data_IF_684009972060
#
_entry.id   IF_684009972060
#
_cell.length_a   1.000
_cell.length_b   1.000
_cell.length_c   1.000
_cell.angle_alpha   90.00
_cell.angle_beta   90.00
_cell.angle_gamma   90.00
#
_symmetry.space_group_name_H-M   'P 1'
#
loop_
_entity.id
_entity.type
_entity.pdbx_description
1 polymer ?
#
# COMPACT_ATOMS: atom_id res chain seq x y z
N UNK A 1 6.28 4.98 -6.74
CA UNK A 1 5.23 4.04 -7.53
C UNK A 1 4.07 3.12 -7.19
N UNK A 2 4.49 2.08 -6.34
CA UNK A 2 3.68 0.71 -6.05
C UNK A 2 2.29 1.04 -5.16
N UNK A 3 2.98 2.15 -4.32
CA UNK A 3 2.10 2.70 -3.45
C UNK A 3 0.48 3.64 -3.97
N UNK A 4 1.15 4.50 -4.59
CA UNK A 4 0.25 5.49 -5.69
C UNK A 4 -0.82 5.23 -6.43
N UNK A 5 -0.71 4.41 -6.90
CA UNK A 5 -1.67 3.56 -7.98
C UNK A 5 -2.88 3.00 -7.36
N UNK A 6 -2.62 1.84 -6.28
CA UNK A 6 -3.56 1.74 -5.48
C UNK A 6 -4.86 2.54 -4.62
N UNK A 7 -3.56 3.52 -4.17
CA UNK A 7 -4.55 4.52 -3.43
C UNK A 7 -4.78 5.64 -4.54
N UNK A 8 -4.70 6.28 -5.49
CA UNK A 8 -5.45 6.78 -6.68
C UNK A 8 -6.46 6.19 -7.21
N UNK A 9 -6.86 4.62 -7.59
CA UNK A 9 -7.97 3.88 -7.93
C UNK A 9 -8.79 4.22 -7.34
N UNK A 10 -8.16 3.60 -5.82
CA UNK A 10 -9.49 3.69 -4.45
C UNK A 10 -9.85 5.16 -4.23
N UNK A 11 -9.25 6.48 -4.88
CA UNK A 11 -10.07 8.01 -4.53
C UNK A 11 -11.04 8.02 -5.93
N UNK A 12 -10.38 7.73 -7.16
CA UNK A 12 -11.08 8.39 -8.10
C UNK A 12 -12.62 7.23 -8.39
N UNK A 13 -12.11 5.60 -7.45
CA UNK A 13 -13.33 4.91 -7.56
C UNK A 13 -14.59 5.87 -6.72
N UNK A 14 -14.17 5.72 -5.70
CA UNK A 14 -14.57 6.27 -4.24
C UNK A 14 -15.37 7.38 -4.87
N UNK A 15 -14.90 8.33 -5.61
CA UNK A 15 -15.54 9.70 -5.84
C UNK A 15 -16.45 9.10 -7.12
N UNK A 16 -16.06 8.52 -8.09
CA UNK A 16 -17.14 8.46 -9.05
C UNK A 16 -18.02 7.64 -8.71
N UNK A 17 -18.28 6.28 -8.01
CA UNK A 17 -19.54 5.57 -7.58
C UNK A 17 -19.90 6.61 -6.81
N UNK A 18 -19.44 7.40 -5.77
CA UNK A 18 -20.18 8.18 -4.93
C UNK A 18 -20.95 9.12 -5.37
N UNK A 19 -20.43 9.80 -6.74
CA UNK A 19 -21.27 10.84 -7.73
C UNK A 19 -22.26 10.16 -8.69
N UNK A 20 -22.27 9.33 -8.62
CA UNK A 20 -23.10 8.59 -9.09
C UNK A 20 -24.53 7.84 -7.79
N UNK A 21 -24.46 7.81 -7.07
CA UNK A 21 -24.92 7.57 -5.84
C UNK A 21 -25.87 8.46 -4.95
N UNK A 22 -24.76 9.78 -5.54
CA UNK A 22 -25.39 11.11 -4.83
C UNK A 22 -26.49 11.33 -6.20
N UNK A 23 -26.27 11.61 -6.99
CA UNK A 23 -27.78 11.92 -8.43
C UNK A 23 -28.18 10.65 -8.65
N UNK A 24 -28.84 9.87 -7.49
CA UNK A 24 -29.61 8.65 -7.82
C UNK A 24 -29.49 7.57 -8.80
N UNK A 25 -28.40 8.02 -9.37
CA UNK A 25 -28.19 7.15 -11.18
C UNK A 25 -27.84 5.58 -10.64
N UNK A 26 -27.36 5.09 -9.36
CA UNK A 26 -26.95 4.06 -8.61
C UNK A 26 -28.36 3.23 -8.36
N UNK A 27 -29.51 3.66 -8.03
CA UNK A 27 -30.73 3.47 -7.49
C UNK A 27 -31.29 3.44 -9.13
N UNK A 28 -31.34 4.02 -9.43
CA UNK A 28 -32.17 3.92 -11.18
C UNK A 28 -31.46 2.85 -11.78
N UNK A 29 -30.37 2.75 -11.89
CA UNK A 29 -29.79 1.48 -12.31
C UNK A 29 -29.79 0.12 -11.75
N UNK A 30 -30.11 0.13 -10.63
CA UNK A 30 -31.02 -1.73 -10.06
C UNK A 30 -32.33 -1.44 -10.27
N UNK A 31 -32.86 -0.03 -10.19
CA UNK A 31 -34.33 -0.33 -10.42
C UNK A 31 -34.63 -0.71 -11.79
N UNK A 32 -33.42 -0.85 -12.63
CA UNK A 32 -33.60 -1.13 -14.24
C UNK A 32 -33.75 -2.85 -14.41
N UNK A 33 -32.83 -3.37 -13.06
CA UNK A 33 -32.77 -5.16 -13.36
C UNK A 33 -31.44 -5.31 -13.00
N UNK A 34 -30.92 -4.07 -13.85
CA UNK A 34 -28.84 -4.41 -13.39
C UNK A 34 -28.61 -4.95 -12.00
N UNK A 35 -28.08 -6.17 -12.18
CA UNK A 35 -27.17 -6.73 -10.93
C UNK A 35 -26.03 -5.62 -10.69
N UNK A 36 -25.45 -5.76 -9.10
CA UNK A 36 -24.70 -5.42 -8.93
C UNK A 36 -23.20 -5.93 -9.48
N UNK A 37 -23.35 -7.20 -9.48
CA UNK A 37 -21.64 -7.40 -10.32
C UNK A 37 -21.72 -7.61 -11.66
N UNK A 38 -22.74 -7.12 -12.56
CA UNK A 38 -22.73 -6.72 -13.70
C UNK A 38 -22.14 -4.56 -13.42
N UNK A 39 -22.43 -4.17 -12.87
CA UNK A 39 -22.09 -3.22 -12.18
C UNK A 39 -20.58 -3.17 -11.68
N UNK A 40 -20.07 -3.87 -11.17
CA UNK A 40 -18.53 -3.98 -11.09
C UNK A 40 -17.62 -4.56 -12.21
N UNK A 41 -18.34 -4.69 -13.26
CA UNK A 41 -17.42 -5.77 -14.12
C UNK A 41 -16.93 -4.43 -14.83
N UNK A 42 -16.74 -3.37 -15.32
CA UNK A 42 -16.25 -1.77 -15.62
C UNK A 42 -15.34 -1.68 -14.90
N UNK A 43 -15.33 -1.87 -13.79
CA UNK A 43 -14.17 -1.10 -12.58
C UNK A 43 -13.06 -2.42 -12.40
N UNK A 44 -13.16 -3.69 -12.26
CA UNK A 44 -12.60 -4.91 -12.31
C UNK A 44 -11.70 -4.81 -13.91
N UNK A 45 -12.42 -4.35 -14.82
CA UNK A 45 -11.75 -4.57 -16.17
C UNK A 45 -10.90 -3.54 -16.30
N UNK A 46 -10.69 -1.69 -15.56
CA UNK A 46 -10.17 -1.11 -15.34
C UNK A 46 -8.78 -1.08 -14.21
N UNK A 47 -9.19 -2.56 -13.02
CA UNK A 47 -8.33 -2.86 -12.16
C UNK A 47 -7.04 -3.75 -12.83
N UNK A 48 -7.73 -4.84 -13.76
CA UNK A 48 -6.72 -5.65 -14.12
C UNK A 48 -6.03 -5.28 -15.54
N UNK A 49 -6.44 -3.98 -15.86
CA UNK A 49 -5.66 -2.85 -17.08
C UNK A 49 -4.32 -2.39 -15.90
N UNK A 50 -4.85 -1.47 -14.59
CA UNK A 50 -3.86 -0.98 -14.33
C UNK A 50 -3.01 -1.83 -12.86
N UNK A 51 -3.26 -3.06 -13.27
CA UNK A 51 -2.38 -4.20 -12.54
C UNK A 51 -1.43 -4.47 -13.46
N UNK A 52 -1.90 -4.79 -14.73
CA UNK A 52 -0.64 -5.16 -15.80
C UNK A 52 0.30 -3.87 -15.80
N UNK A 53 -0.66 -3.04 -16.17
CA UNK A 53 0.47 -1.70 -16.14
C UNK A 53 0.94 -1.69 -15.00
N UNK A 54 0.83 -1.45 -13.67
CA UNK A 54 2.20 -1.20 -12.63
C UNK A 54 3.09 -2.23 -12.04
N UNK A 55 2.56 -3.72 -12.23
CA UNK A 55 3.63 -4.95 -12.72
C UNK A 55 4.71 -4.60 -14.16
N UNK A 56 4.94 -3.81 -15.14
CA UNK A 56 5.27 -3.50 -16.04
C UNK A 56 6.09 -2.63 -15.44
N UNK A 57 5.56 -1.27 -15.03
CA UNK A 57 6.37 -0.09 -14.25
C UNK A 57 7.07 -0.93 -13.36
N UNK A 58 7.06 -1.42 -12.17
CA UNK A 58 7.52 -1.97 -11.02
C UNK A 58 8.38 -3.40 -11.26
N UNK A 59 8.82 -3.88 -12.63
CA UNK A 59 9.37 -5.35 -12.98
C UNK A 59 10.68 -4.33 -13.85
N UNK A 60 10.76 -3.20 -14.57
CA UNK A 60 11.39 -2.86 -15.68
C UNK A 60 11.65 -1.40 -15.30
N UNK A 61 10.49 -0.76 -15.14
CA UNK A 61 10.75 1.09 -15.63
C UNK A 61 11.15 1.82 -14.25
N UNK A 62 10.63 1.01 -12.84
CA UNK A 62 11.11 1.76 -11.61
C UNK A 62 12.93 1.21 -10.84
N UNK A 63 12.92 0.19 -11.25
CA UNK A 63 13.90 -0.22 -11.17
C UNK A 63 15.54 0.78 -12.54
N UNK A 64 15.05 0.71 -13.39
CA UNK A 64 15.99 1.44 -14.21
C UNK A 64 16.07 3.38 -13.54
N UNK A 65 14.68 3.48 -13.11
CA UNK A 65 15.14 5.13 -12.16
C UNK A 65 15.71 5.12 -11.27
N UNK A 66 15.79 3.91 -10.32
CA UNK A 66 16.08 3.98 -8.97
C UNK A 66 17.90 4.03 -9.32
N UNK A 67 18.16 2.95 -10.40
CA UNK A 67 19.32 2.90 -10.72
C UNK A 67 19.72 4.29 -11.14
N UNK A 68 19.46 5.37 -11.80
CA UNK A 68 20.03 6.54 -12.06
C UNK A 68 19.75 7.58 -11.06
N UNK A 69 19.23 7.69 -10.19
CA UNK A 69 18.86 8.09 -8.95
C UNK A 69 19.92 7.83 -8.21
N UNK A 70 20.17 6.91 -7.73
CA UNK A 70 21.36 6.30 -7.26
C UNK A 70 23.10 6.62 -7.80
N UNK A 71 23.04 6.58 -8.93
CA UNK A 71 24.09 7.56 -9.48
C UNK A 71 24.24 8.75 -9.52
N UNK A 72 23.17 9.50 -9.83
CA UNK A 72 23.05 10.70 -9.31
C UNK A 72 23.05 11.15 -7.92
N UNK A 73 22.70 10.46 -6.95
CA UNK A 73 23.14 10.74 -5.83
C UNK A 73 24.62 10.35 -5.12
N UNK A 74 24.95 9.66 -5.37
CA UNK A 74 26.53 9.33 -5.59
C UNK A 74 27.85 10.54 -6.67
N UNK A 75 26.81 11.03 -7.08
CA UNK A 75 27.55 12.15 -8.26
C UNK A 75 27.65 13.39 -7.15
N UNK A 76 26.60 14.00 -6.53
CA UNK A 76 25.92 15.09 -6.23
C UNK A 76 26.07 15.23 -4.52
N UNK A 77 25.83 14.24 -3.93
CA UNK A 77 26.58 14.09 -2.23
C UNK A 77 27.62 14.14 -1.74
N UNK A 78 28.59 13.29 -2.63
CA UNK A 78 30.37 13.48 -2.57
C UNK A 78 30.89 14.13 -2.38
N UNK A 79 31.28 15.31 -2.04
CA UNK A 79 31.87 16.49 -1.69
C UNK A 79 33.36 16.22 -1.77
N UNK A 80 33.96 16.92 -2.20
CA UNK A 80 35.52 17.06 -2.32
C UNK A 80 36.55 16.13 -1.88
N UNK A 81 36.22 14.78 -1.83
CA UNK A 81 37.20 13.66 -1.66
C UNK A 81 36.15 12.61 -2.46
N UNK A 82 35.86 12.89 -3.19
CA UNK A 82 34.91 11.19 -3.94
C UNK A 82 36.09 10.92 -5.28
N UNK A 83 37.06 10.12 -5.42
CA UNK A 83 37.10 9.76 -7.07
C UNK A 83 36.27 9.18 -7.36
N UNK A 84 35.99 9.86 -8.42
CA UNK A 84 34.99 9.01 -9.54
C UNK A 84 35.46 7.57 -9.66
N UNK A 85 34.55 6.82 -9.12
CA UNK A 85 34.11 5.44 -9.73
C UNK A 85 35.00 4.80 -9.11
N UNK A 86 35.14 4.77 -7.61
CA UNK A 86 35.42 3.51 -6.71
C UNK A 86 34.69 2.96 -5.87
N UNK A 87 34.56 1.98 -6.85
CA UNK A 87 33.34 1.05 -6.30
C UNK A 87 34.17 0.46 -4.86
N UNK A 88 33.93 0.89 -3.97
CA UNK A 88 33.90 -0.04 -2.51
C UNK A 88 33.18 -0.94 -1.88
N UNK A 89 33.66 -2.51 -1.32
CA UNK A 89 33.48 -3.44 -0.39
C UNK A 89 32.24 -4.23 -1.29
N UNK A 90 32.71 -5.14 -2.47
CA UNK A 90 31.95 -5.54 -3.11
C UNK A 90 31.76 -7.14 -2.39
N UNK A 91 30.58 -7.91 -2.79
CA UNK A 91 30.67 -9.77 -2.44
C UNK A 91 30.30 -10.20 -4.24
N UNK A 92 31.27 -11.33 -4.50
CA UNK A 92 30.79 -11.73 -5.59
C UNK A 92 30.80 -13.31 -5.52
N UNK A 93 29.87 -14.21 -6.22
CA UNK A 93 29.49 -15.52 -6.00
C UNK A 93 29.28 -16.36 -6.93
N UNK A 94 30.91 -16.86 -7.18
CA UNK A 94 30.72 -18.58 -8.27
C UNK A 94 30.31 -19.39 -7.87
N UNK A 95 30.09 -20.09 -9.25
CA UNK A 95 28.98 -21.24 -9.37
C UNK A 95 29.76 -22.70 -8.48
N UNK A 96 31.11 -22.27 -8.71
CA UNK A 96 32.11 -23.23 -7.60
C UNK A 96 32.27 -23.30 -6.29
N UNK A 97 31.59 -22.66 -5.58
CA UNK A 97 31.45 -22.72 -3.91
C UNK A 97 32.55 -21.47 -3.88
N UNK A 98 32.91 -20.71 -4.42
CA UNK A 98 34.06 -19.27 -4.36
C UNK A 98 33.35 -18.06 -4.00
N UNK A 99 33.63 -17.69 -2.86
CA UNK A 99 33.39 -15.93 -2.40
C UNK A 99 34.33 -15.22 -2.39
N UNK A 100 34.46 -14.51 -3.47
CA UNK A 100 35.18 -13.38 -3.85
C UNK A 100 34.70 -12.22 -3.06
N UNK A 101 35.22 -11.33 -2.13
CA UNK A 101 35.55 -10.24 -1.33
C UNK A 101 36.72 -8.97 -2.11
N UNK A 102 35.59 -8.01 -2.54
CA UNK A 102 36.87 -7.29 -3.33
C UNK A 102 36.43 -6.09 -2.55
N UNK A 103 37.53 -5.30 -2.27
CA UNK A 103 37.39 -4.10 -1.19
C UNK A 103 37.08 -2.29 -1.87
N UNK A 104 38.10 -2.30 -3.06
CA UNK A 104 37.88 -1.27 -3.96
C UNK A 104 37.72 -1.68 -5.97
N UNK A 105 37.45 -1.13 -6.10
CA UNK A 105 37.18 -1.70 -7.54
C UNK A 105 37.36 0.03 -8.83
N UNK A 106 38.35 -0.16 -9.46
CA UNK A 106 39.32 1.32 -10.27
C UNK A 106 38.40 1.15 -11.61
N UNK A 107 37.45 1.96 -11.76
CA UNK A 107 37.35 1.29 -13.54
C UNK A 107 37.90 2.12 -14.52
N UNK A 108 38.73 3.51 -14.37
CA UNK A 108 39.53 3.91 -15.00
C UNK A 108 40.87 2.95 -15.02
N UNK A 109 41.25 1.95 -14.37
CA UNK A 109 42.70 1.09 -14.65
C UNK A 109 42.05 -0.61 -14.92
N UNK A 110 40.83 -0.85 -14.93
CA UNK A 110 39.97 -1.90 -14.53
C UNK A 110 41.40 -2.96 -13.25
N UNK A 111 41.17 -2.23 -12.40
CA UNK A 111 41.80 -2.72 -11.34
C UNK A 111 41.06 -3.13 -10.07
N UNK A 112 41.01 -3.93 -9.32
CA UNK A 112 40.47 -4.75 -8.15
C UNK A 112 41.50 -4.51 -7.24
N UNK A 113 41.32 -3.72 -6.43
CA UNK A 113 42.57 -4.01 -4.84
C UNK A 113 41.37 -4.55 -3.94
N UNK A 114 42.64 -5.15 -3.00
CA UNK A 114 42.41 -5.86 -1.65
C UNK A 114 41.58 -6.96 -2.17
N UNK A 115 41.41 -7.68 -2.36
CA UNK A 115 40.66 -8.92 -3.27
C UNK A 115 41.05 -10.16 -1.85
N UNK A 116 39.80 -10.65 -1.78
CA UNK A 116 39.67 -11.66 -0.72
C UNK A 116 38.74 -13.29 -1.80
N UNK A 117 39.70 -14.23 -1.92
CA UNK A 117 39.21 -15.59 -2.80
C UNK A 117 38.84 -16.53 -1.33
N UNK A 118 37.46 -16.68 -1.13
CA UNK A 118 37.63 -18.10 -0.37
C UNK A 118 36.66 -19.54 -1.24
N UNK A 119 37.52 -20.55 -0.98
CA UNK A 119 36.95 -21.52 -0.99
C UNK A 119 35.66 -22.84 -0.01
N UNK A 120 35.27 -22.67 -0.66
CA UNK A 120 34.04 -23.96 0.62
C UNK A 120 34.11 -25.09 0.07
N UNK A 121 34.09 -26.24 1.00
CA UNK A 121 33.44 -27.50 0.39
C UNK A 121 32.66 -27.76 1.80
N UNK A 122 31.45 -28.65 1.89
CA UNK A 122 30.54 -28.65 2.44
C UNK A 122 30.19 -27.85 3.84
N UNK A 123 30.58 -26.04 3.37
CA UNK A 123 30.22 -25.44 4.62
C UNK A 123 31.34 -25.02 5.11
N UNK A 124 32.66 -25.28 4.84
CA UNK A 124 34.31 -25.21 5.83
C UNK A 124 34.59 -24.53 4.36
N UNK A 125 35.55 -23.34 5.03
CA UNK A 125 36.53 -22.83 4.25
C UNK A 125 37.78 -23.96 4.03
N UNK A 126 37.87 -24.47 3.01
CA UNK A 126 39.03 -25.22 2.17
C UNK A 126 39.85 -24.52 2.21
N UNK A 127 40.24 -22.92 1.24
CA UNK A 127 41.33 -22.36 0.68
C UNK A 127 40.69 -21.01 1.06
N UNK A 128 42.09 -19.71 1.26
CA UNK A 128 41.69 -18.56 0.99
C UNK A 128 43.13 -17.65 0.19
N UNK A 129 42.60 -17.04 -0.17
CA UNK A 129 43.85 -16.60 -1.28
C UNK A 129 43.47 -14.50 -0.77
N UNK A 130 44.29 -14.20 -0.10
CA UNK A 130 43.82 -12.64 0.14
C UNK A 130 45.07 -11.98 -1.14
N UNK A 131 45.17 -11.07 -1.94
CA UNK A 131 45.47 -10.43 -2.92
C UNK A 131 45.45 -8.91 -2.86
N UNK A 132 46.61 -8.27 -3.06
CA UNK A 132 46.49 -6.64 -2.79
C UNK A 132 45.77 -6.05 -3.99
N UNK A 133 46.52 -6.79 -5.31
CA UNK A 133 45.74 -6.43 -6.77
C UNK A 133 45.51 -7.20 -7.41
N UNK A 134 44.25 -7.22 -8.25
CA UNK A 134 44.01 -8.36 -9.39
C UNK A 134 43.82 -7.93 -10.22
N UNK A 135 43.71 -8.28 -11.23
CA UNK A 135 43.75 -7.77 -12.54
C UNK A 135 42.96 -8.89 -13.87
N UNK A 136 41.82 -8.37 -14.67
CA UNK A 136 41.77 -9.43 -15.40
C UNK A 136 42.57 -8.90 -16.84
N UNK A 137 43.18 -10.13 -17.52
CA UNK A 137 43.64 -10.49 -18.76
C UNK A 137 42.79 -10.75 -19.49
N UNK A 138 42.45 -9.81 -20.65
CA UNK A 138 41.98 -9.96 -21.80
C UNK A 138 42.07 -11.27 -22.79
N UNK A 139 43.83 -11.00 -23.04
CA UNK A 139 44.19 -11.96 -24.25
C UNK A 139 44.22 -13.01 -23.44
N UNK A 140 43.71 -13.57 -22.25
CA UNK A 140 43.63 -15.33 -21.69
C UNK A 140 42.37 -15.47 -21.30
N UNK A 141 41.50 -14.31 -21.10
CA UNK A 141 40.52 -14.71 -20.14
C UNK A 141 41.21 -15.28 -18.66
N UNK A 142 41.85 -14.88 -18.18
CA UNK A 142 42.27 -15.06 -17.05
C UNK A 142 42.06 -14.28 -15.77
N UNK A 143 42.20 -14.43 -14.26
CA UNK A 143 42.77 -13.09 -14.04
C UNK A 143 43.59 -13.61 -12.96
N UNK A 144 44.40 -12.24 -12.58
CA UNK A 144 45.76 -12.48 -12.33
C UNK A 144 45.84 -11.37 -11.32
N UNK A 145 46.50 -12.43 -10.35
CA UNK A 145 46.54 -11.86 -8.80
C UNK A 145 48.10 -11.58 -8.66
N UNK A 146 48.23 -10.36 -8.00
CA UNK A 146 49.49 -9.34 -7.39
C UNK A 146 49.44 -9.44 -6.06
N UNK A 147 50.81 -9.71 -5.27
CA UNK A 147 51.35 -9.75 -4.13
C UNK A 147 49.87 -10.25 -3.18
N UNK A 148 49.94 -11.32 -3.21
CA UNK A 148 49.17 -11.94 -2.49
C UNK A 148 49.48 -13.38 -1.49
N UNK A 149 48.22 -13.66 -0.41
CA UNK A 149 48.86 -14.79 0.43
C UNK A 149 47.83 -16.10 -0.09
N UNK A 150 47.91 -16.76 0.00
CA UNK A 150 47.32 -18.16 -0.28
C UNK A 150 47.33 -19.13 1.39
N UNK A 151 46.34 -19.53 1.91
CA UNK A 151 46.10 -20.26 2.72
C UNK A 151 44.93 -21.22 2.33
N UNK A 152 45.26 -22.41 2.63
CA UNK A 152 44.94 -23.94 2.23
C UNK A 152 44.82 -24.69 3.66
N UNK A 153 43.46 -25.21 4.01
CA UNK A 153 43.31 -25.41 5.66
C UNK A 153 42.42 -26.82 4.80
N UNK A 154 43.74 -27.98 5.21
CA UNK A 154 42.79 -29.55 5.07
C UNK A 154 43.18 -30.04 6.66
N UNK A 155 42.03 -30.25 6.87
CA UNK A 155 41.93 -30.64 8.67
C UNK A 155 42.55 -29.62 9.92
N UNK A 156 43.04 -29.72 10.37
CA UNK A 156 44.02 -28.83 11.56
C UNK A 156 45.09 -27.78 11.04
N UNK A 157 45.47 -28.65 9.30
CA UNK A 157 46.62 -27.94 9.19
C UNK A 157 46.20 -26.83 8.60
N UNK A 158 47.10 -25.65 8.54
CA UNK A 158 47.22 -24.21 7.84
C UNK A 158 48.07 -24.68 7.15
N UNK A 159 47.98 -24.07 6.12
CA UNK A 159 49.69 -23.85 5.07
C UNK A 159 49.61 -22.65 4.63
N UNK A 160 50.31 -21.51 4.62
CA UNK A 160 50.45 -20.52 3.97
C UNK A 160 51.67 -20.60 3.05
N UNK A 161 51.05 -19.89 1.84
CA UNK A 161 52.00 -19.59 0.64
C UNK A 161 51.94 -18.29 -0.33
N UNK A 162 53.38 -17.37 0.09
CA UNK A 162 53.10 -16.36 -0.41
C UNK A 162 53.12 -16.14 -1.97
N UNK A 163 52.55 -15.17 -2.80
CA UNK A 163 52.81 -15.08 -4.02
C UNK A 163 53.30 -13.55 -4.62
N UNK A 164 54.03 -13.58 -5.33
CA UNK A 164 54.13 -12.09 -6.12
C UNK A 164 53.51 -12.13 -7.45
N UNK A 165 53.14 -12.71 -7.88
CA UNK A 165 52.24 -13.25 -9.09
C UNK A 165 51.73 -14.02 -9.55
N UNK A 166 50.45 -14.53 -9.80
CA UNK A 166 49.87 -15.97 -9.87
C UNK A 166 48.46 -15.47 -11.15
N UNK A 167 49.08 -16.43 -12.04
CA UNK A 167 48.62 -16.21 -13.37
C UNK A 167 47.12 -17.01 -13.74
N UNK A 168 46.76 -17.66 -12.84
CA UNK A 168 46.03 -18.74 -13.39
C UNK A 168 44.68 -19.10 -12.64
N UNK A 169 43.76 -17.93 -11.57
CA UNK A 169 42.78 -18.12 -11.52
C UNK A 169 41.19 -18.19 -12.45
N UNK A 170 41.17 -19.21 -13.08
CA UNK A 170 39.65 -19.15 -14.13
C UNK A 170 38.62 -19.14 -13.16
N UNK A 171 38.38 -17.54 -12.68
CA UNK A 171 36.98 -17.70 -11.85
C UNK A 171 35.73 -17.39 -13.49
N UNK A 172 34.31 -18.18 -12.82
CA UNK A 172 33.23 -18.02 -13.94
C UNK A 172 33.30 -16.65 -14.37
N UNK A 173 33.28 -15.54 -13.53
CA UNK A 173 32.66 -14.15 -13.73
C UNK A 173 33.47 -13.46 -14.44
N UNK A 174 32.42 -12.87 -15.24
CA UNK A 174 33.01 -11.52 -16.29
C UNK A 174 33.01 -10.60 -15.47
N UNK A 175 33.87 -9.21 -15.78
CA UNK A 175 33.81 -7.75 -14.90
C UNK A 175 32.10 -7.50 -15.26
N UNK A 176 31.46 -7.67 -16.30
CA UNK A 176 30.18 -6.88 -15.93
C UNK A 176 29.21 -7.49 -14.88
N UNK A 177 29.32 -9.05 -14.48
CA UNK A 177 28.80 -9.23 -13.33
C UNK A 177 29.35 -8.95 -11.62
N UNK A 178 30.40 -8.31 -12.25
CA UNK A 178 30.65 -7.52 -10.89
C UNK A 178 29.97 -6.10 -10.39
N UNK A 179 30.53 -5.20 -11.48
CA UNK A 179 29.46 -3.87 -11.98
C UNK A 179 27.84 -4.27 -11.36
N UNK A 180 26.97 -5.33 -11.78
CA UNK A 180 25.51 -5.96 -11.32
C UNK A 180 25.83 -6.06 -10.32
N UNK A 181 26.48 -6.75 -9.30
CA UNK A 181 26.76 -7.02 -7.62
C UNK A 181 26.07 -6.08 -6.71
N UNK A 182 26.43 -4.94 -7.30
CA UNK A 182 26.25 -3.87 -5.99
C UNK A 182 24.92 -3.03 -6.45
N UNK A 183 24.29 -3.45 -7.23
CA UNK A 183 22.78 -3.20 -7.13
C UNK A 183 22.36 -3.50 -6.25
N UNK A 184 21.22 -2.83 -5.87
CA UNK A 184 20.53 -2.66 -4.11
C UNK A 184 19.02 -3.85 -4.83
N UNK A 185 18.63 -4.43 -3.93
CA UNK A 185 17.07 -5.06 -4.34
C UNK A 185 16.52 -4.54 -4.75
N UNK A 186 16.47 -3.38 -4.83
CA UNK A 186 15.06 -2.10 -5.55
C UNK A 186 15.56 -1.89 -6.97
N UNK A 187 16.83 -1.96 -7.26
CA UNK A 187 17.74 -1.58 -8.59
C UNK A 187 17.54 -2.92 -9.66
N UNK A 188 17.25 -4.20 -8.83
CA UNK A 188 16.67 -5.04 -9.94
C UNK A 188 15.77 -5.26 -10.59
N UNK A 189 15.78 -5.66 -11.60
CA UNK A 189 14.40 -5.87 -12.14
C UNK A 189 14.19 -7.50 -11.92
N UNK A 190 12.71 -7.30 -11.75
CA UNK A 190 12.20 -8.73 -11.22
C UNK A 190 12.87 -10.04 -11.94
N UNK A 191 13.24 -10.13 -12.89
CA UNK A 191 14.07 -11.32 -13.26
C UNK A 191 15.63 -11.44 -12.85
N UNK A 192 16.36 -10.59 -12.88
CA UNK A 192 17.42 -9.93 -12.17
C UNK A 192 17.48 -10.79 -10.60
N UNK A 193 16.48 -10.10 -10.25
CA UNK A 193 16.23 -10.48 -8.25
C UNK A 193 15.89 -11.71 -8.32
N UNK A 194 15.25 -12.26 -9.20
CA UNK A 194 15.02 -13.40 -8.91
C UNK A 194 16.59 -15.05 -8.89
N UNK A 195 17.45 -14.50 -10.34
CA UNK A 195 18.27 -14.82 -10.90
C UNK A 195 19.80 -14.77 -9.54
N UNK A 196 19.38 -13.52 -8.88
CA UNK A 196 20.58 -13.12 -8.06
C UNK A 196 20.03 -13.81 -6.43
N UNK A 197 18.76 -14.04 -5.76
CA UNK A 197 18.44 -14.99 -4.75
C UNK A 197 18.54 -15.82 -5.19
N UNK A 198 18.59 -16.69 -6.54
CA UNK A 198 18.30 -18.51 -6.33
C UNK A 198 20.28 -18.22 -6.73
N UNK A 199 20.90 -17.77 -6.87
CA UNK A 199 22.47 -17.68 -6.60
C UNK A 199 22.94 -17.37 -5.33
N UNK A 200 22.27 -16.43 -4.40
CA UNK A 200 22.46 -16.05 -2.73
C UNK A 200 22.24 -17.23 -2.39
N UNK A 201 21.13 -18.05 -2.41
CA UNK A 201 20.43 -19.36 -1.52
C UNK A 201 21.53 -20.68 -1.50
N UNK A 202 22.03 -20.66 -3.32
CA UNK A 202 23.30 -21.94 -3.11
C UNK A 202 24.70 -21.67 -2.51
N UNK A 203 24.45 -20.64 -1.93
CA UNK A 203 26.33 -20.24 -1.42
C UNK A 203 26.00 -19.63 0.42
N UNK A 204 24.76 -19.22 0.73
CA UNK A 204 24.90 -19.00 2.17
C UNK A 204 23.30 -19.84 2.50
N UNK A 205 23.78 -20.26 3.81
CA UNK A 205 22.60 -20.90 4.66
C UNK A 205 22.42 -19.57 5.76
N UNK A 206 21.58 -18.56 5.02
CA UNK A 206 20.52 -17.90 6.07
C UNK A 206 20.72 -16.56 5.68
N UNK A 207 19.85 -15.39 6.19
CA UNK A 207 20.27 -14.18 6.20
C UNK A 207 20.00 -13.83 4.18
N UNK A 208 18.83 -14.76 3.49
CA UNK A 208 18.23 -14.27 2.41
C UNK A 208 16.54 -14.21 2.80
N UNK A 209 16.54 -13.91 3.77
CA UNK A 209 14.90 -13.64 3.87
C UNK A 209 14.25 -12.21 3.39
N UNK A 210 15.27 -11.47 3.72
CA UNK A 210 15.02 -9.67 3.50
C UNK A 210 14.87 -9.70 2.02
N UNK A 211 15.90 -10.60 0.90
CA UNK A 211 15.70 -10.52 -0.24
C UNK A 211 14.72 -10.96 -0.91
N UNK A 212 13.89 -12.41 -0.46
CA UNK A 212 13.06 -12.96 -0.78
C UNK A 212 11.51 -12.26 -0.95
N UNK A 213 11.50 -11.55 0.70
CA UNK A 213 10.69 -10.72 0.73
C UNK A 213 10.64 -9.66 -0.06
N UNK A 214 11.81 -9.11 -0.44
CA UNK A 214 11.82 -7.89 -1.27
C UNK A 214 10.87 -8.16 -2.62
N UNK A 215 11.53 -9.48 -3.00
CA UNK A 215 11.08 -10.08 -4.39
C UNK A 215 9.64 -10.71 -4.23
N UNK A 216 8.92 -11.38 -3.35
CA UNK A 216 7.86 -11.19 -3.27
C UNK A 216 6.94 -9.93 -3.03
N UNK A 217 7.72 -8.81 -2.31
CA UNK A 217 7.25 -7.48 -2.73
C UNK A 217 6.40 -6.91 -3.70
N UNK A 218 7.90 -7.23 -4.72
CA UNK A 218 7.24 -6.94 -6.04
C UNK A 218 6.60 -7.63 -7.05
N UNK A 219 5.96 -8.65 -6.46
CA UNK A 219 4.79 -9.16 -7.18
C UNK A 219 3.84 -8.69 -6.60
N UNK A 220 3.38 -9.32 -5.28
CA UNK A 220 2.55 -8.64 -4.72
C UNK A 220 1.95 -7.70 -4.54
N UNK A 221 2.24 -6.43 -4.78
CA UNK A 221 2.00 -4.67 -4.88
C UNK A 221 1.21 -4.58 -5.82
N UNK A 222 1.59 -5.27 -7.47
CA UNK A 222 0.39 -5.04 -8.72
C UNK A 222 -0.73 -5.67 -8.80
N UNK A 223 -1.28 -6.33 -7.37
CA UNK A 223 -2.09 -7.32 -7.45
C UNK A 223 -3.04 -6.41 -6.29
N UNK A 224 -2.71 -5.44 -5.80
CA UNK A 224 -3.32 -4.75 -4.80
C UNK A 224 -4.38 -3.21 -5.98
N UNK A 225 -4.24 -3.58 -6.82
CA UNK A 225 -4.84 -2.41 -7.96
C UNK A 225 -6.16 -3.27 -8.04
N UNK A 226 -6.23 -4.94 -8.18
CA UNK A 226 -6.99 -5.19 -8.51
C UNK A 226 -8.19 -5.51 -7.36
N UNK A 227 -7.95 -5.78 -5.99
CA UNK A 227 -8.17 -5.88 -4.98
C UNK A 227 -9.08 -4.80 -4.32
N UNK A 228 -8.28 -3.43 -4.54
CA UNK A 228 -9.02 -2.43 -4.49
C UNK A 228 -10.52 -2.02 -5.42
N UNK A 229 -10.24 -2.34 -6.86
CA UNK A 229 -11.02 -2.17 -7.68
C UNK A 229 -12.42 -2.76 -7.64
N UNK A 230 -12.03 -4.42 -6.55
CA UNK A 230 -13.00 -4.93 -6.40
C UNK A 230 -13.66 -4.49 -4.78
N UNK A 231 -13.52 -3.61 -4.23
CA UNK A 231 -13.86 -3.12 -2.92
C UNK A 231 -14.55 -1.59 -3.18
N UNK A 232 -13.81 -0.94 -4.15
CA UNK A 232 -14.67 0.13 -4.40
C UNK A 232 -16.55 0.05 -4.48
N UNK A 233 -16.37 -0.37 -5.08
CA UNK A 233 -18.23 -0.47 -5.60
C UNK A 233 -18.83 -1.08 -4.35
N UNK A 234 -18.71 -1.89 -3.43
CA UNK A 234 -19.11 -2.18 -2.24
C UNK A 234 -19.49 -0.59 -1.05
N UNK A 235 -18.02 -0.53 -0.85
CA UNK A 235 -18.13 0.59 -0.26
C UNK A 235 -18.64 2.14 -0.62
N UNK A 236 -18.61 2.13 -1.81
CA UNK A 236 -19.39 3.17 -2.50
C UNK A 236 -20.74 3.45 -2.54
N UNK A 237 -21.01 2.27 -2.92
CA UNK A 237 -22.26 1.75 -2.90
C UNK A 237 -23.15 1.88 -1.45
N UNK A 238 -22.92 1.74 -0.83
CA UNK A 238 -23.10 1.86 0.73
C UNK A 238 -23.81 3.38 1.49
N UNK A 239 -25.05 3.52 0.64
CA UNK A 239 -25.66 4.91 1.31
C UNK A 239 -25.67 5.04 2.92
N UNK A 240 -24.83 5.58 3.36
CA UNK A 240 -25.07 6.37 4.70
C UNK A 240 -26.13 7.57 4.59
N UNK A 241 -27.98 6.44 4.93
CA UNK A 241 -28.54 7.77 4.48
C UNK A 241 -28.52 8.64 5.98
N UNK A 242 -27.89 9.65 5.93
CA UNK A 242 -28.08 10.31 7.18
C UNK A 242 -28.62 11.11 6.84
N UNK A 243 -30.02 10.95 6.54
CA UNK A 243 -31.68 12.05 6.25
C UNK A 243 -31.91 12.38 7.54
N UNK A 244 -32.63 13.08 8.05
CA UNK A 244 -32.96 14.02 8.79
C UNK A 244 -34.17 13.66 8.60
N UNK A 245 -34.61 12.76 9.59
CA UNK A 245 -36.21 12.12 9.12
C UNK A 245 -36.84 13.09 9.68
N UNK A 246 -37.80 14.06 9.06
CA UNK A 246 -38.87 14.88 9.05
C UNK A 246 -40.04 14.43 8.85
N UNK A 247 -40.83 13.94 10.13
CA UNK A 247 -42.43 14.27 9.85
C UNK A 247 -43.06 15.04 10.28
N UNK A 248 -44.15 15.84 9.52
CA UNK A 248 -44.77 16.74 9.88
C UNK A 248 -46.99 16.36 9.15
N UNK A 249 -47.31 17.44 10.02
CA UNK A 249 -48.45 16.83 9.93
C UNK A 249 -49.03 18.71 9.65
N UNK A 250 -49.66 18.51 8.95
CA UNK A 250 -50.58 19.78 8.61
C UNK A 250 -51.96 19.75 9.06
N UNK A 251 -52.40 20.36 10.06
CA UNK A 251 -53.91 20.54 10.08
C UNK A 251 -54.52 21.94 9.89
N UNK A 252 -55.57 22.23 9.22
CA UNK A 252 -56.05 23.13 9.35
C UNK A 252 -57.13 23.33 9.95
N UNK A 253 -57.46 25.06 10.86
CA UNK A 253 -58.23 25.39 11.62
C UNK A 253 -59.54 26.30 11.41
N UNK A 254 -60.53 25.98 11.79
CA UNK A 254 -61.91 26.70 11.09
C UNK A 254 -62.17 27.50 12.06
N UNK A 255 -62.18 27.61 13.31
CA UNK A 255 -62.85 28.54 14.59
C UNK A 255 -61.33 28.61 15.90
N UNK A 256 -61.50 29.58 16.21
CA UNK A 256 -60.27 30.29 17.48
C UNK A 256 -60.63 29.78 18.65
N UNK A 257 -61.62 29.37 18.67
CA UNK A 257 -62.24 29.04 20.53
C UNK A 257 -61.37 27.89 20.91
N UNK A 258 -60.74 27.04 20.49
CA UNK A 258 -59.97 25.98 21.27
C UNK A 258 -58.43 26.71 21.30
N UNK A 259 -58.27 27.72 22.23
CA UNK A 259 -56.52 27.51 22.92
C UNK A 259 -55.51 28.00 22.11
N UNK A 260 -54.49 27.56 23.12
CA UNK A 260 -52.90 28.15 22.09
C UNK A 260 -52.50 26.63 21.23
N UNK A 261 -51.94 26.38 20.21
CA UNK A 261 -51.34 25.78 19.11
C UNK A 261 -51.38 24.14 20.12
N UNK A 262 -50.80 24.30 20.91
CA UNK A 262 -50.27 23.08 21.72
C UNK A 262 -51.29 22.71 21.95
N UNK A 263 -52.43 22.85 22.49
CA UNK A 263 -53.75 22.89 23.07
C UNK A 263 -54.54 22.13 22.29
N UNK A 264 -53.96 22.19 20.92
CA UNK A 264 -55.31 21.51 20.13
C UNK A 264 -54.66 20.04 19.49
N UNK A 265 -53.59 19.76 20.52
CA UNK A 265 -52.94 18.10 19.60
C UNK A 265 -53.75 17.32 21.39
N UNK A 266 -54.22 16.77 21.24
CA UNK A 266 -54.69 15.79 22.78
C UNK A 266 -53.50 14.90 23.14
N UNK A 267 -53.63 15.20 24.69
CA UNK A 267 -52.68 14.36 25.61
C UNK A 267 -52.30 12.89 24.52
N UNK A 268 -54.05 11.78 24.42
CA UNK A 268 -53.51 10.65 23.55
C UNK A 268 -52.69 10.71 22.58
N UNK A 269 -52.79 11.69 21.89
CA UNK A 269 -52.40 11.77 20.37
C UNK A 269 -50.89 12.50 20.47
N UNK A 270 -50.45 13.25 21.18
CA UNK A 270 -48.90 13.42 21.93
C UNK A 270 -48.48 12.29 22.23
N UNK A 271 -49.06 11.08 22.69
CA UNK A 271 -48.50 9.93 23.29
C UNK A 271 -47.97 9.49 22.21
N UNK A 272 -49.38 8.93 21.19
CA UNK A 272 -49.32 8.06 19.88
C UNK A 272 -47.83 8.63 19.00
N UNK A 273 -48.15 9.80 18.90
CA UNK A 273 -46.63 10.44 17.90
C UNK A 273 -45.47 9.98 18.45
N UNK A 274 -45.12 10.41 19.77
CA UNK A 274 -44.19 9.60 20.73
C UNK A 274 -43.69 8.14 20.35
N UNK A 275 -45.15 7.48 20.60
CA UNK A 275 -44.55 6.31 20.53
C UNK A 275 -44.56 5.35 18.81
N UNK A 276 -45.13 6.07 18.10
CA UNK A 276 -44.75 5.65 16.99
C UNK A 276 -43.57 5.36 16.82
N UNK A 277 -42.89 7.03 17.15
CA UNK A 277 -41.10 7.25 16.64
C UNK A 277 -40.44 6.36 17.52
N UNK A 278 -41.24 6.47 18.47
CA UNK A 278 -39.81 4.99 19.13
C UNK A 278 -39.89 4.25 18.74
N UNK A 279 -40.97 3.08 18.41
CA UNK A 279 -41.30 2.17 17.56
C UNK A 279 -40.50 2.43 16.11
N UNK A 280 -40.49 3.54 15.64
CA UNK A 280 -39.85 3.48 14.59
C UNK A 280 -38.30 3.34 14.74
N UNK A 281 -37.58 4.43 15.74
CA UNK A 281 -35.86 3.90 16.51
C UNK A 281 -35.54 2.75 16.57
N UNK A 282 -36.47 1.73 16.79
CA UNK A 282 -36.48 0.14 17.49
C UNK A 282 -36.34 -0.66 16.30
N UNK A 283 -37.06 -0.42 15.12
CA UNK A 283 -36.80 -1.03 13.81
C UNK A 283 -35.77 -0.39 13.04
N UNK A 284 -35.55 0.31 12.96
CA UNK A 284 -34.48 0.80 12.27
C UNK A 284 -32.86 1.57 12.98
N UNK A 285 -32.38 0.49 13.31
CA UNK A 285 -30.55 0.84 13.99
C UNK A 285 -30.25 1.81 13.83
N UNK A 286 -29.77 1.94 12.68
CA UNK A 286 -29.48 3.57 12.03
C UNK A 286 -29.99 4.53 12.71
N UNK A 287 -30.50 4.85 13.47
CA UNK A 287 -31.38 6.15 13.66
C UNK A 287 -31.40 6.10 15.25
N UNK A 288 -30.53 5.04 15.73
CA UNK A 288 -30.47 5.19 17.59
C UNK A 288 -29.61 6.63 18.06
N UNK A 289 -29.17 7.05 17.32
CA UNK A 289 -28.34 7.82 17.97
C UNK A 289 -28.82 9.38 17.44
N UNK A 290 -29.86 9.29 16.67
CA UNK A 290 -30.83 10.71 16.46
C UNK A 290 -31.86 11.59 17.84
N UNK A 291 -30.79 12.78 18.13
CA UNK A 291 -32.39 13.53 19.19
C UNK A 291 -33.55 13.63 18.43
N UNK A 292 -34.65 13.13 18.69
CA UNK A 292 -35.66 13.64 18.98
C UNK A 292 -36.02 15.41 19.28
N UNK A 293 -36.64 15.85 18.42
CA UNK A 293 -37.64 17.12 18.02
C UNK A 293 -38.98 17.04 18.03
N UNK A 294 -39.98 17.71 18.82
CA UNK A 294 -41.25 17.69 18.72
C UNK A 294 -41.41 18.88 18.37
N UNK A 295 -41.18 20.13 17.95
CA UNK A 295 -41.86 20.96 17.37
C UNK A 295 -43.10 21.63 16.55
N UNK A 296 -43.80 22.51 17.32
CA UNK A 296 -45.43 22.84 16.65
C UNK A 296 -45.50 23.54 15.94
N UNK A 297 -45.97 24.46 14.93
CA UNK A 297 -45.54 25.69 13.99
C UNK A 297 -47.39 26.05 13.77
N UNK A 298 -47.47 26.81 14.41
CA UNK A 298 -48.65 27.87 14.52
C UNK A 298 -48.97 28.76 13.23
N UNK A 299 -49.72 28.63 12.04
CA UNK A 299 -49.58 29.81 11.33
C UNK A 299 -51.45 30.31 11.35
N UNK A 300 -51.13 31.46 11.80
CA UNK A 300 -53.03 31.96 11.52
C UNK A 300 -52.63 33.64 10.93
N UNK A 301 -53.81 33.40 10.10
CA UNK A 301 -54.34 34.34 8.85
C UNK A 301 -55.52 35.59 9.93
N UNK A 302 -54.81 36.39 10.14
CA UNK A 302 -55.61 37.87 10.67
C UNK A 302 -55.50 39.20 10.01
N UNK A 303 -56.58 39.72 9.02
CA UNK A 303 -56.89 40.78 8.65
C UNK A 303 -55.71 41.10 7.93
N UNK A 304 -55.25 40.22 6.70
CA UNK A 304 -54.41 39.72 5.72
C UNK A 304 -52.88 39.57 5.83
N UNK A 305 -52.64 39.61 7.69
CA UNK A 305 -51.12 39.22 7.83
C UNK A 305 -51.08 37.94 8.29
N UNK A 306 -49.78 37.35 8.10
CA UNK A 306 -49.44 36.05 8.33
C UNK A 306 -49.37 36.24 9.82
N UNK A 307 -49.36 35.96 10.78
CA UNK A 307 -48.50 35.48 11.48
C UNK A 307 -48.28 33.55 12.02
N UNK A 308 -46.89 33.88 12.57
CA UNK A 308 -46.35 32.57 12.94
C UNK A 308 -46.03 32.00 14.87
N UNK A 309 -46.73 31.28 15.13
CA UNK A 309 -45.93 30.96 16.47
C UNK A 309 -45.44 29.83 16.60
N UNK A 310 -43.97 29.29 16.54
CA UNK A 310 -42.96 28.55 16.92
C UNK A 310 -43.27 28.09 18.15
N UNK A 311 -42.93 26.89 18.56
CA UNK A 311 -42.78 26.32 20.06
C UNK A 311 -42.10 24.69 19.57
N UNK A 312 -40.77 25.17 19.73
CA UNK A 312 -39.66 24.13 20.21
C UNK A 312 -39.89 23.02 21.49
N UNK A 313 -39.32 21.53 20.66
CA UNK A 313 -40.00 21.28 21.99
C UNK A 313 -41.90 21.35 23.28
N UNK A 314 -42.16 21.34 22.07
CA UNK A 314 -43.63 21.21 22.28
C UNK A 314 -44.38 20.30 23.20
N UNK A 315 -43.56 19.48 23.21
CA UNK A 315 -43.92 18.17 24.02
C UNK A 315 -42.13 17.49 24.24
N UNK A 316 -42.06 17.13 25.34
CA UNK A 316 -40.90 16.78 25.98
C UNK A 316 -41.24 15.13 26.50
N UNK A 317 -40.06 14.45 26.14
CA UNK A 317 -39.58 13.16 27.01
C UNK A 317 -39.56 13.07 28.48
N UNK A 318 -41.04 13.42 28.84
CA UNK A 318 -40.45 13.08 30.30
C UNK A 318 -40.77 11.65 30.58
N UNK A 319 -39.52 10.82 31.09
CA UNK A 319 -39.75 9.80 31.28
C UNK A 319 -40.65 8.96 32.54
N UNK A 320 -41.81 9.88 32.87
CA UNK A 320 -42.02 9.49 34.36
C UNK A 320 -43.68 9.53 34.43
N UNK A 321 -44.10 9.29 32.89
CA UNK A 321 -45.42 8.50 32.69
C UNK A 321 -45.84 7.07 32.36
N UNK A 322 -44.93 6.51 33.37
CA UNK A 322 -45.31 5.32 33.51
C UNK A 322 -46.12 4.41 34.53
N UNK A 323 -47.19 5.40 34.94
CA UNK A 323 -48.08 5.31 35.94
C UNK A 323 -49.08 5.33 35.54
N UNK A 324 -49.82 4.58 34.96
CA UNK A 324 -51.30 4.34 34.94
C UNK A 324 -52.04 4.79 36.19
N UNK A 325 -52.68 6.12 36.44
CA UNK A 325 -53.57 6.32 37.14
C UNK A 325 -54.86 6.57 36.51
N UNK A 326 -55.86 5.68 36.21
CA UNK A 326 -57.54 6.48 35.24
C UNK A 326 -57.70 7.57 36.55
N UNK A 327 -57.89 8.41 36.27
CA UNK A 327 -58.22 9.88 36.84
C UNK A 327 -59.80 9.86 35.98
N UNK A 328 -60.79 10.24 37.22
CA UNK A 328 -62.43 9.37 37.01
C UNK A 328 -63.16 10.02 35.69
#
# INVERSE_FOLDING_TARGET
>A
MALLLPMGMLLGGLYSVGKLNKQNELIAIKASGISLYRFMFPFLLVGVISTMFNFYLTGWRVPQSKHQEKIFEEQFTGGAGYTPMSRSNFNLYDSTNRFLFVKLYSEETSTFSNVAIQEFETGQITRRIDAEVMKYDTLHSQWVLFNGIERTMKGDNITFNSFVKKDSVKLGFSVSDILSSKKTPEELSLIDHKNFLDLRKKIVFGGTEEIEVKWHEKISFPFACLIVSMLVVPIASQQRKAGLGLWSEVKLRTNDIMGTALESIPPKKQQRIIKTSKTFLIEHAQFEKMNMQYSVIAIQKKEFVYNYDFIENAFCLNSDIENDTPFP
#
